data_IF_573812374615
#
_entry.id   IF_573812374615
#
_cell.length_a   1.000
_cell.length_b   1.000
_cell.length_c   1.000
_cell.angle_alpha   90.00
_cell.angle_beta   90.00
_cell.angle_gamma   90.00
#
_symmetry.space_group_name_H-M   'P 1'
#
loop_
_entity.id
_entity.type
_entity.pdbx_description
1 polymer ?
#
# COMPACT_ATOMS: atom_id res chain seq x y z
N UNK A 1 20.89 -2.89 -0.56
CA UNK A 1 21.52 -3.21 -1.86
C UNK A 1 19.97 -2.46 -2.73
N UNK A 2 18.62 -3.01 -2.53
CA UNK A 2 17.52 -2.38 -3.32
C UNK A 2 17.32 -0.88 -3.43
N UNK A 3 17.52 -0.36 -2.23
CA UNK A 3 17.24 0.97 -1.74
C UNK A 3 18.31 1.85 -2.89
N UNK A 4 19.26 0.82 -2.26
CA UNK A 4 20.93 1.46 -2.81
C UNK A 4 20.56 1.99 -4.60
N UNK A 5 20.15 0.60 -4.64
CA UNK A 5 20.30 0.71 -7.05
C UNK A 5 18.81 1.31 -6.86
N UNK A 6 17.83 1.43 -6.41
CA UNK A 6 16.34 2.09 -6.89
C UNK A 6 16.05 3.11 -6.31
N UNK A 7 16.67 3.58 -5.22
CA UNK A 7 16.64 5.16 -4.85
C UNK A 7 15.29 4.37 -3.30
N UNK A 8 15.26 5.79 -2.42
CA UNK A 8 14.22 5.74 -1.41
C UNK A 8 12.79 5.39 -1.84
N UNK A 9 12.37 5.91 -2.79
CA UNK A 9 10.96 5.33 -3.52
C UNK A 9 10.95 4.40 -4.26
N UNK A 10 11.66 3.30 -4.27
CA UNK A 10 11.44 2.25 -4.68
C UNK A 10 10.37 1.28 -4.33
N UNK A 11 9.56 0.60 -5.19
CA UNK A 11 8.04 -0.53 -5.28
C UNK A 11 8.81 -1.23 -5.06
N UNK A 12 8.32 -2.49 -4.27
CA UNK A 12 8.62 -3.86 -3.67
C UNK A 12 7.18 -4.17 -4.61
N UNK A 13 7.22 -5.72 -5.22
CA UNK A 13 6.32 -6.20 -5.80
C UNK A 13 6.55 -7.78 -5.30
N UNK A 14 5.30 -8.43 -4.27
CA UNK A 14 5.36 -9.41 -3.74
C UNK A 14 4.22 -10.33 -3.89
N UNK A 15 4.70 -11.92 -4.42
CA UNK A 15 2.87 -12.90 -5.07
C UNK A 15 3.26 -13.42 -3.82
N UNK A 16 1.42 -13.69 -3.27
CA UNK A 16 2.15 -14.41 -1.64
C UNK A 16 0.36 -14.79 -1.52
N UNK A 17 0.06 -15.51 -0.36
CA UNK A 17 -1.22 -16.19 -0.42
C UNK A 17 -1.76 -14.85 0.53
N UNK A 18 -3.59 -15.67 0.57
CA UNK A 18 -4.48 -14.28 1.54
C UNK A 18 -3.80 -13.98 2.69
N UNK A 19 -3.74 -14.67 3.42
CA UNK A 19 -3.45 -14.80 4.91
C UNK A 19 -2.11 -14.17 4.96
N UNK A 20 -1.15 -14.27 4.36
CA UNK A 20 0.31 -13.29 4.08
C UNK A 20 -0.26 -11.85 4.24
N UNK A 21 -1.08 -11.85 3.03
CA UNK A 21 -1.24 -10.25 2.43
C UNK A 21 -2.20 -10.20 3.70
N UNK A 22 -3.03 -10.43 4.16
CA UNK A 22 -4.33 -10.13 5.14
C UNK A 22 -3.33 -9.80 6.14
N UNK A 23 -2.26 -10.22 6.81
CA UNK A 23 -2.16 -10.47 7.55
C UNK A 23 -1.07 -9.25 7.88
N UNK A 24 -0.48 -8.80 6.68
CA UNK A 24 0.50 -7.74 6.42
C UNK A 24 -0.59 -6.39 6.32
N UNK A 25 -1.76 -6.52 6.06
CA UNK A 25 -2.81 -5.38 6.31
C UNK A 25 -3.59 -5.11 7.20
N UNK A 26 -3.62 -5.85 8.28
CA UNK A 26 -3.71 -5.87 9.73
C UNK A 26 -2.79 -5.19 10.32
N UNK A 27 -1.12 -5.53 10.42
CA UNK A 27 -0.06 -5.04 10.90
C UNK A 27 0.23 -2.77 10.21
N UNK A 28 -0.47 -3.10 8.82
CA UNK A 28 0.01 -1.56 8.89
C UNK A 28 -1.23 -0.71 8.80
N UNK A 29 -2.84 -1.20 9.16
CA UNK A 29 -3.40 -0.95 9.84
C UNK A 29 -3.58 -0.32 11.30
N UNK A 30 -2.58 -1.32 12.51
CA UNK A 30 -2.45 -1.26 13.61
C UNK A 30 -3.52 -1.77 14.22
N UNK A 31 -3.78 -3.13 13.50
CA UNK A 31 -5.14 -3.85 13.59
C UNK A 31 -4.31 -5.26 14.78
N UNK A 32 -5.16 -5.85 15.70
CA UNK A 32 -4.46 -6.75 16.35
C UNK A 32 -5.01 -7.83 15.50
N UNK A 33 -3.27 -8.76 15.48
CA UNK A 33 -3.41 -9.76 14.06
C UNK A 33 -4.71 -10.54 13.94
N UNK A 34 -5.24 -11.14 14.89
CA UNK A 34 -6.24 -11.78 15.28
C UNK A 34 -7.78 -11.32 14.07
N UNK A 35 -7.80 -9.84 13.87
CA UNK A 35 -8.77 -9.59 13.08
C UNK A 35 -8.42 -9.60 11.61
N UNK A 36 -7.37 -9.77 11.33
CA UNK A 36 -6.94 -10.34 9.96
C UNK A 36 -8.30 -10.87 9.04
N UNK A 37 -8.95 -12.09 9.68
CA UNK A 37 -9.89 -13.08 9.10
C UNK A 37 -10.94 -12.43 8.72
N UNK A 38 -10.74 -10.65 8.93
CA UNK A 38 -12.14 -9.81 8.62
C UNK A 38 -11.80 -9.24 7.18
N UNK A 39 -10.89 -9.31 7.30
CA UNK A 39 -10.35 -9.04 5.60
C UNK A 39 -10.09 -9.59 4.63
N UNK A 40 -10.88 -9.37 3.73
CA UNK A 40 -10.73 -9.77 2.41
C UNK A 40 -10.20 -9.59 1.21
N UNK A 41 -9.29 -10.01 0.58
CA UNK A 41 -8.47 -10.03 -0.74
C UNK A 41 -9.19 -11.07 -1.77
N UNK A 42 -9.36 -11.21 -2.93
CA UNK A 42 -9.37 -12.16 -3.76
C UNK A 42 -8.52 -12.85 -4.62
N UNK A 43 -8.39 -14.01 -5.30
CA UNK A 43 -7.21 -14.55 -5.52
C UNK A 43 -6.65 -13.59 -7.09
N UNK A 44 -5.69 -13.17 -7.63
CA UNK A 44 -5.25 -12.45 -8.15
C UNK A 44 -5.49 -11.08 -7.92
N UNK A 45 -6.03 -10.44 -7.26
CA UNK A 45 -5.80 -8.88 -6.49
C UNK A 45 -4.51 -8.47 -6.26
N UNK A 46 -4.25 -7.53 -5.92
CA UNK A 46 -3.69 -6.35 -5.80
C UNK A 46 -3.86 -5.45 -4.75
N UNK A 47 -2.76 -5.84 -3.47
CA UNK A 47 -3.10 -4.91 -2.12
C UNK A 47 -1.73 -4.14 -2.67
N UNK A 48 -2.36 -2.28 -1.57
CA UNK A 48 -1.25 -1.68 -1.74
C UNK A 48 -0.75 -0.99 -0.65
N UNK A 49 0.17 -0.96 0.28
CA UNK A 49 0.64 -0.23 0.69
C UNK A 49 1.68 0.55 1.00
N UNK A 50 1.94 1.62 1.50
CA UNK A 50 2.95 2.72 1.13
C UNK A 50 3.61 2.94 2.66
N UNK A 51 4.73 2.44 2.56
CA UNK A 51 5.31 2.25 4.09
C UNK A 51 6.30 3.68 3.96
N UNK A 52 5.93 4.47 4.63
CA UNK A 52 6.76 6.06 5.13
C UNK A 52 7.69 6.04 6.81
N UNK A 53 8.76 6.58 7.00
CA UNK A 53 8.73 6.50 8.26
C UNK A 53 8.28 6.64 9.30
N UNK A 54 6.90 7.12 9.11
CA UNK A 54 6.45 7.78 10.32
C UNK A 54 5.15 6.37 10.37
N UNK A 55 4.70 6.25 9.55
CA UNK A 55 3.45 5.07 9.48
C UNK A 55 3.64 4.45 7.95
N UNK A 56 3.36 3.19 8.12
CA UNK A 56 2.15 3.13 6.72
C UNK A 56 1.08 3.02 6.22
N UNK A 57 0.10 3.45 5.05
CA UNK A 57 -0.83 3.67 4.44
C UNK A 57 -1.14 2.43 3.79
N UNK A 58 -2.53 2.35 3.88
CA UNK A 58 -2.96 1.05 3.04
C UNK A 58 -3.87 2.33 1.72
N UNK A 59 -3.39 1.66 0.74
CA UNK A 59 -3.68 2.40 -0.44
C UNK A 59 -5.05 1.82 -1.48
N UNK A 60 -4.25 0.56 -1.58
CA UNK A 60 -5.46 -0.15 -1.85
C UNK A 60 -5.26 -1.90 -1.09
N UNK A 61 -6.89 -2.28 -1.15
CA UNK A 61 -7.04 -3.65 -0.93
C UNK A 61 -8.30 -4.77 -2.35
N UNK A 62 -7.11 -5.48 -2.24
CA UNK A 62 -7.92 -6.66 -2.71
C UNK A 62 -8.61 -6.11 -3.92
N UNK A 63 -7.59 -5.35 -4.64
CA UNK A 63 -7.97 -4.48 -6.11
C UNK A 63 -8.10 -5.17 -7.00
N UNK A 64 -8.55 -5.89 -8.29
CA UNK A 64 -8.63 -6.33 -9.67
C UNK A 64 -9.09 -5.18 -10.56
N UNK A 65 -8.78 -4.32 -9.72
CA UNK A 65 -9.20 -3.25 -11.29
C UNK A 65 -8.12 -2.61 -12.03
N UNK A 66 -7.84 -1.47 -12.46
CA UNK A 66 -6.55 -0.60 -13.10
C UNK A 66 -6.13 0.02 -12.16
N UNK A 67 -4.33 -0.42 -12.27
CA UNK A 67 -3.10 0.08 -11.91
C UNK A 67 -2.48 1.49 -11.99
N UNK A 68 -2.71 1.90 -13.30
CA UNK A 68 -2.39 2.75 -13.78
C UNK A 68 -2.21 4.54 -13.08
N UNK A 69 -3.14 4.61 -11.86
CA UNK A 69 -2.77 5.66 -10.80
C UNK A 69 -1.84 5.34 -9.73
N UNK A 70 -1.16 3.87 -9.76
CA UNK A 70 -0.01 3.39 -9.16
C UNK A 70 1.22 3.97 -9.61
N UNK A 71 1.65 4.67 -10.93
CA UNK A 71 2.17 4.88 -11.29
C UNK A 71 3.61 6.20 -10.52
N UNK A 72 5.12 5.78 -10.74
CA UNK A 72 5.35 6.69 -10.14
C UNK A 72 5.09 8.00 -10.85
N UNK A 73 5.06 8.84 -9.40
CA UNK A 73 4.59 10.55 -10.29
C UNK A 73 6.24 10.85 -10.90
N UNK A 74 6.63 11.52 -11.79
CA UNK A 74 8.03 12.18 -11.98
C UNK A 74 7.83 13.21 -11.05
N UNK A 75 9.06 13.04 -10.47
CA UNK A 75 9.65 13.96 -9.30
C UNK A 75 9.25 15.50 -8.91
N UNK A 76 8.65 15.87 -7.51
CA UNK A 76 8.13 17.25 -7.22
C UNK A 76 7.32 17.07 -6.38
N UNK A 77 6.36 16.28 -5.72
CA UNK A 77 5.43 16.75 -5.08
C UNK A 77 6.33 16.83 -2.97
N UNK A 78 5.59 18.26 -2.86
CA UNK A 78 5.96 18.58 -1.39
C UNK A 78 4.97 17.23 -0.55
N UNK A 79 6.59 16.73 0.54
CA UNK A 79 5.77 15.58 1.38
C UNK A 79 4.94 16.77 2.43
N UNK A 80 4.02 17.29 1.87
CA UNK A 80 2.74 17.92 2.91
C UNK A 80 2.30 16.92 3.71
N UNK A 81 2.55 17.41 4.94
CA UNK A 81 1.50 17.19 6.24
C UNK A 81 0.10 16.56 5.70
N UNK A 82 -0.67 15.24 5.41
CA UNK A 82 -1.63 14.51 5.32
C UNK A 82 -2.80 16.04 5.73
N UNK A 83 -3.97 16.78 4.55
CA UNK A 83 -4.96 17.19 4.71
C UNK A 83 -5.85 16.17 5.45
N UNK A 84 -6.81 16.70 6.43
CA UNK A 84 -8.04 15.99 6.84
C UNK A 84 -8.96 15.47 6.08
N UNK A 85 -9.10 14.58 5.31
CA UNK A 85 -9.91 14.51 4.75
C UNK A 85 -10.07 13.42 3.43
N UNK A 86 -8.75 13.05 3.29
CA UNK A 86 -7.86 12.47 2.23
C UNK A 86 -7.82 13.43 0.35
N UNK A 87 -6.59 13.01 -0.41
CA UNK A 87 -6.92 13.69 -1.34
C UNK A 87 -8.05 13.49 -2.30
N UNK A 88 -8.50 13.98 -3.69
CA UNK A 88 -9.55 14.07 -4.17
C UNK A 88 -9.63 12.44 -5.28
N UNK A 89 -8.70 11.57 -5.07
CA UNK A 89 -8.82 10.50 -5.68
C UNK A 89 -8.81 10.67 -7.11
N UNK A 90 -7.96 9.77 -8.12
CA UNK A 90 -7.44 9.91 -9.62
C UNK A 90 -9.31 8.90 -9.37
N UNK A 91 -9.89 9.56 -10.40
CA UNK A 91 -11.06 9.07 -11.48
C UNK A 91 -10.68 8.16 -12.33
#
# INVERSE_FOLDING_TARGET
>A
RLTEEHGEQAMYVMCSHGDIIKSLVADALGLHLDQFQRIHVDPCSVTVIHYTRLRPFLVRLGDTGDLTGLRPRAEGGEQGQATVGGGSGAA
#
